data_IF_187906733448
#
_entry.id   IF_187906733448
#
_cell.length_a   1.000
_cell.length_b   1.000
_cell.length_c   1.000
_cell.angle_alpha   90.00
_cell.angle_beta   90.00
_cell.angle_gamma   90.00
#
_symmetry.space_group_name_H-M   'P 1'
#
loop_
_entity.id
_entity.type
_entity.pdbx_description
1 polymer ?
#
# COMPACT_ATOMS: atom_id res chain seq x y z
N UNK A 1 -3.30 -28.71 45.45
CA UNK A 1 -2.30 -28.11 44.52
C UNK A 1 -2.39 -26.84 43.89
N UNK A 2 -2.23 -25.89 44.10
CA UNK A 2 -2.54 -24.14 43.87
C UNK A 2 -2.01 -24.22 42.88
N UNK A 3 -2.74 -24.26 41.66
CA UNK A 3 -2.02 -23.70 39.97
C UNK A 3 -1.73 -22.36 40.05
N UNK A 4 -0.32 -21.93 39.64
CA UNK A 4 -0.37 -20.51 39.89
C UNK A 4 -1.38 -20.01 38.18
N UNK A 5 -2.20 -18.72 38.72
CA UNK A 5 -2.42 -18.11 37.43
C UNK A 5 -1.53 -17.85 36.23
N UNK A 6 -2.10 -18.80 34.75
CA UNK A 6 -1.71 -18.27 33.63
C UNK A 6 -0.73 -17.34 33.60
N UNK A 7 -0.24 -16.83 32.77
CA UNK A 7 0.99 -15.87 32.39
C UNK A 7 -0.03 -15.03 31.64
N UNK A 8 -0.34 -13.36 31.81
CA UNK A 8 -1.58 -12.31 31.47
C UNK A 8 -0.84 -12.58 29.61
N UNK A 9 -1.93 -12.82 29.16
CA UNK A 9 -1.68 -12.84 27.48
C UNK A 9 -1.53 -11.77 27.24
N UNK A 10 -1.04 -11.43 26.38
CA UNK A 10 0.04 -10.44 25.48
C UNK A 10 -1.35 -8.94 24.71
N UNK A 11 -1.26 -8.22 24.88
CA UNK A 11 -2.29 -8.01 24.01
C UNK A 11 -2.22 -7.81 22.33
N UNK A 12 -3.32 -8.12 21.42
CA UNK A 12 -2.85 -7.97 19.77
C UNK A 12 -2.84 -6.86 19.53
N UNK A 13 -1.93 -7.03 18.62
CA UNK A 13 -0.95 -5.57 17.89
C UNK A 13 -2.08 -5.67 16.06
N UNK A 14 -2.70 -4.81 15.92
CA UNK A 14 -3.55 -5.07 14.60
C UNK A 14 -3.16 -3.38 13.69
N UNK A 15 -3.08 -4.04 12.55
CA UNK A 15 -2.47 -3.75 11.12
C UNK A 15 -4.24 -3.35 10.43
N UNK A 16 -4.19 -1.69 10.64
CA UNK A 16 -5.84 -1.78 9.61
C UNK A 16 -6.04 -0.86 8.20
N UNK A 17 -6.35 -1.70 7.25
CA UNK A 17 -6.62 -0.52 6.18
C UNK A 17 -7.76 0.21 6.34
N UNK A 18 -7.48 1.43 6.12
CA UNK A 18 -8.74 2.09 6.12
C UNK A 18 -8.15 3.69 5.32
N UNK A 19 -9.31 4.65 4.79
CA UNK A 19 -9.03 6.03 4.63
C UNK A 19 -8.29 6.67 5.67
N UNK A 20 -7.27 7.21 5.73
CA UNK A 20 -7.24 8.33 6.63
C UNK A 20 -7.59 9.49 6.96
N UNK A 21 -8.38 9.97 8.28
CA UNK A 21 -9.27 11.10 8.93
C UNK A 21 -10.43 11.24 8.06
N UNK A 22 -10.74 9.87 7.72
CA UNK A 22 -12.28 9.40 7.39
C UNK A 22 -12.91 9.51 9.06
N UNK A 23 -14.59 9.70 8.52
CA UNK A 23 -15.44 9.22 9.78
C UNK A 23 -15.48 8.07 9.98
N UNK A 24 -14.80 6.62 9.22
CA UNK A 24 -14.36 5.37 9.41
C UNK A 24 -13.52 5.66 10.58
N UNK A 25 -12.57 5.95 9.89
CA UNK A 25 -10.85 5.84 10.74
C UNK A 25 -10.99 6.23 12.03
N UNK A 26 -11.91 7.81 12.13
CA UNK A 26 -12.32 7.82 13.56
C UNK A 26 -13.35 7.09 14.46
N UNK A 27 -14.27 6.15 13.71
CA UNK A 27 -14.99 5.21 14.69
C UNK A 27 -14.25 4.08 14.90
N UNK A 28 -13.20 3.63 14.26
CA UNK A 28 -12.00 2.67 14.30
C UNK A 28 -11.24 2.62 15.35
N UNK A 29 -10.73 3.85 15.51
CA UNK A 29 -9.92 4.36 16.57
C UNK A 29 -11.11 4.07 18.51
N UNK A 30 -12.25 4.78 17.81
CA UNK A 30 -13.01 4.98 18.96
C UNK A 30 -13.72 3.60 19.53
N UNK A 31 -13.96 2.26 18.36
CA UNK A 31 -14.37 1.39 19.06
C UNK A 31 -12.76 0.39 19.74
N UNK A 32 -11.74 0.78 19.11
CA UNK A 32 -10.66 0.19 19.76
C UNK A 32 -10.32 0.88 21.71
N UNK A 33 -10.81 2.03 21.36
CA UNK A 33 -10.78 2.47 22.61
C UNK A 33 -11.97 2.10 23.97
N UNK A 34 -12.76 1.58 23.24
CA UNK A 34 -13.61 1.13 24.60
C UNK A 34 -12.85 -0.13 25.25
N UNK A 35 -13.44 -0.28 26.79
CA UNK A 35 -12.57 -1.14 27.87
C UNK A 35 -12.75 -2.33 27.12
N UNK A 36 -13.57 -3.51 26.48
CA UNK A 36 -13.47 -4.59 26.18
C UNK A 36 -12.46 -4.86 24.99
N UNK A 37 -12.33 -3.80 24.41
CA UNK A 37 -11.53 -3.55 22.79
C UNK A 37 -9.78 -3.51 23.41
N UNK A 38 -9.75 -2.63 24.66
CA UNK A 38 -8.20 -2.67 25.05
C UNK A 38 -8.58 -4.11 26.02
N UNK A 39 -9.37 -4.57 26.49
CA UNK A 39 -8.65 -6.03 27.06
C UNK A 39 -7.72 -6.62 26.65
N UNK A 40 -8.42 -6.41 24.80
CA UNK A 40 -7.13 -7.66 23.65
C UNK A 40 -6.51 -7.13 22.93
N UNK A 41 -6.87 -5.84 22.83
CA UNK A 41 -6.66 -4.86 21.41
C UNK A 41 -5.37 -3.90 21.90
N UNK A 42 -3.78 -3.72 21.35
CA UNK A 42 -3.43 -2.30 21.60
C UNK A 42 -4.22 -1.70 20.48
N UNK A 43 -3.52 0.00 20.78
CA UNK A 43 -4.45 1.07 19.58
C UNK A 43 -3.84 0.45 18.40
N UNK A 44 -5.11 0.07 16.93
CA UNK A 44 -4.46 -0.06 15.75
C UNK A 44 -3.27 0.88 15.20
N UNK A 45 -2.88 -0.09 14.34
CA UNK A 45 -2.04 1.24 13.30
C UNK A 45 -2.73 1.17 12.42
N UNK A 46 -2.24 2.03 11.58
CA UNK A 46 -3.33 2.08 10.13
C UNK A 46 -2.13 2.51 8.70
N UNK A 47 -2.75 1.02 7.75
CA UNK A 47 -2.37 1.14 6.73
C UNK A 47 -3.41 1.98 5.80
N UNK A 48 -2.86 3.14 5.08
CA UNK A 48 -3.87 3.79 4.22
C UNK A 48 -4.54 2.98 3.03
N UNK A 49 -5.73 3.25 2.83
CA UNK A 49 -6.46 3.04 1.86
C UNK A 49 -6.17 3.81 0.42
N UNK A 50 -5.79 3.16 -0.55
CA UNK A 50 -5.18 4.49 -1.64
C UNK A 50 -6.81 4.43 -2.57
N UNK A 51 -7.21 5.75 -2.92
CA UNK A 51 -8.33 6.29 -3.56
C UNK A 51 -7.96 5.57 -5.49
N UNK A 52 -8.88 5.35 -5.55
CA UNK A 52 -9.09 5.11 -6.89
C UNK A 52 -8.89 6.26 -7.98
N UNK A 53 -9.34 7.64 -7.41
CA UNK A 53 -9.06 8.47 -8.36
C UNK A 53 -7.64 9.24 -8.21
N UNK A 54 -6.84 8.77 -7.32
CA UNK A 54 -5.44 9.37 -6.55
C UNK A 54 -4.37 8.74 -8.23
N UNK A 55 -4.86 6.58 -8.67
CA UNK A 55 -3.88 6.51 -9.20
C UNK A 55 -4.58 6.54 -10.32
N UNK A 56 -5.09 7.70 -11.05
CA UNK A 56 -5.30 8.42 -12.21
C UNK A 56 -3.96 8.64 -13.00
N UNK A 57 -3.29 9.73 -11.89
CA UNK A 57 -1.67 9.85 -12.22
C UNK A 57 -0.81 8.86 -12.85
N UNK A 58 -0.19 9.20 -14.14
CA UNK A 58 1.13 8.22 -14.01
C UNK A 58 2.04 8.56 -12.49
N UNK A 59 2.27 9.08 -12.44
CA UNK A 59 2.89 9.29 -11.09
C UNK A 59 2.57 8.79 -9.59
N UNK A 60 1.37 8.90 -9.68
CA UNK A 60 0.41 8.25 -8.27
C UNK A 60 0.45 7.02 -8.51
N UNK A 61 0.43 6.71 -9.50
CA UNK A 61 0.02 5.07 -9.65
C UNK A 61 1.78 4.34 -9.92
N UNK A 62 2.61 4.63 -9.88
CA UNK A 62 4.44 3.99 -10.08
C UNK A 62 4.38 4.51 -8.89
N UNK A 63 4.07 5.57 -7.95
CA UNK A 63 4.97 6.18 -6.48
C UNK A 63 3.90 4.95 -5.44
N UNK A 64 2.39 4.58 -6.00
CA UNK A 64 1.84 3.49 -5.42
C UNK A 64 2.55 1.69 -5.77
N UNK A 65 2.43 2.00 -6.53
CA UNK A 65 3.27 0.38 -7.38
C UNK A 65 4.39 0.10 -6.49
N UNK A 66 5.25 1.34 -6.29
CA UNK A 66 6.76 1.41 -6.02
C UNK A 66 6.58 0.75 -4.18
N UNK A 67 6.00 1.32 -3.45
CA UNK A 67 5.21 1.09 -2.16
C UNK A 67 4.72 0.04 -1.73
N UNK A 68 4.11 -1.00 -3.02
CA UNK A 68 3.42 -1.88 -3.03
C UNK A 68 4.52 -3.06 -3.19
N UNK A 69 6.05 -2.83 -3.43
CA UNK A 69 7.00 -3.40 -3.76
C UNK A 69 7.13 -4.34 -4.80
N UNK A 70 6.08 -3.76 -6.09
CA UNK A 70 5.73 -4.07 -7.66
C UNK A 70 6.85 -3.37 -8.36
N UNK A 71 7.62 -2.38 -8.48
CA UNK A 71 8.42 -2.06 -9.08
C UNK A 71 9.85 -2.20 -8.71
N UNK A 72 10.26 -2.32 -9.92
CA UNK A 72 12.26 -2.71 -9.77
C UNK A 72 12.64 -1.43 -8.95
N UNK A 73 13.84 -1.61 -8.45
CA UNK A 73 14.19 -0.12 -7.42
C UNK A 73 15.34 0.66 -8.24
N UNK A 74 15.12 -0.36 -9.30
CA UNK A 74 16.62 0.76 -10.52
C UNK A 74 15.73 1.44 -11.08
N UNK A 75 14.28 0.74 -11.31
CA UNK A 75 13.61 2.10 -12.41
C UNK A 75 12.87 2.77 -11.21
N UNK A 76 12.33 3.10 -10.22
CA UNK A 76 12.09 4.07 -9.15
C UNK A 76 13.01 4.77 -8.68
N UNK A 77 14.41 4.37 -8.94
CA UNK A 77 15.79 5.46 -8.63
C UNK A 77 15.59 6.51 -9.65
N UNK A 78 15.54 6.08 -11.21
CA UNK A 78 15.47 7.17 -12.05
C UNK A 78 14.09 7.98 -12.19
N UNK A 79 12.94 7.21 -11.88
CA UNK A 79 11.72 8.25 -11.69
C UNK A 79 11.66 8.91 -10.58
N UNK A 80 12.20 8.60 -9.16
CA UNK A 80 11.87 9.77 -8.12
C UNK A 80 12.61 10.61 -8.04
N UNK A 81 13.75 10.40 -9.07
CA UNK A 81 14.56 12.17 -9.27
C UNK A 81 14.01 13.57 -9.12
N UNK A 82 14.69 14.87 -8.37
CA UNK A 82 13.68 15.66 -8.70
C UNK A 82 13.69 16.51 -9.95
N UNK A 83 14.10 16.30 -10.57
CA UNK A 83 14.30 16.39 -12.80
C UNK A 83 12.74 16.15 -12.99
N UNK A 84 12.79 14.86 -13.14
CA UNK A 84 11.70 13.79 -13.51
C UNK A 84 10.52 14.37 -13.04
N UNK A 85 10.73 14.64 -11.56
CA UNK A 85 9.04 14.89 -11.00
C UNK A 85 9.25 16.56 -11.18
N UNK A 86 9.83 17.37 -11.80
CA UNK A 86 9.33 18.72 -12.39
C UNK A 86 8.37 18.36 -14.08
N UNK A 87 8.83 17.04 -14.66
CA UNK A 87 7.92 16.94 -15.75
C UNK A 87 6.73 16.29 -15.62
N UNK A 88 6.48 15.81 -14.20
CA UNK A 88 5.05 15.64 -14.03
C UNK A 88 3.84 16.65 -14.14
N UNK A 89 4.29 17.83 -14.15
CA UNK A 89 3.66 18.97 -14.22
C UNK A 89 3.64 19.40 -15.73
N UNK A 90 4.71 19.28 -16.25
CA UNK A 90 4.95 19.89 -17.81
C UNK A 90 4.10 19.06 -18.49
N UNK A 91 4.62 17.58 -18.67
CA UNK A 91 4.53 16.57 -19.61
C UNK A 91 4.73 15.69 -19.05
N UNK A 92 3.43 14.57 -18.74
CA UNK A 92 3.50 13.66 -18.06
C UNK A 92 3.87 12.67 -18.76
N UNK A 93 3.49 12.28 -20.25
CA UNK A 93 3.69 11.17 -20.88
C UNK A 93 5.28 11.02 -21.24
N UNK A 94 5.87 12.29 -21.06
CA UNK A 94 7.67 12.19 -21.01
C UNK A 94 8.04 11.43 -19.85
N UNK A 95 7.29 11.28 -18.52
CA UNK A 95 8.17 10.75 -17.52
C UNK A 95 8.98 9.26 -17.50
N UNK A 96 8.46 8.44 -18.30
CA UNK A 96 8.94 7.13 -18.44
C UNK A 96 9.60 7.05 -19.69
N UNK A 97 10.13 8.45 -19.86
CA UNK A 97 11.32 8.51 -20.97
C UNK A 97 12.73 8.43 -20.18
N UNK A 98 12.99 8.68 -19.25
CA UNK A 98 13.94 8.44 -18.34
C UNK A 98 14.84 7.30 -17.85
N UNK A 99 13.48 6.24 -18.20
CA UNK A 99 13.89 4.48 -18.63
C UNK A 99 14.79 4.24 -19.51
N UNK A 100 15.29 4.97 -20.76
CA UNK A 100 15.82 4.64 -21.52
C UNK A 100 17.32 3.92 -21.59
N UNK A 101 17.78 4.59 -20.06
CA UNK A 101 19.24 4.06 -19.87
C UNK A 101 19.36 3.12 -18.91
N UNK A 102 17.92 2.81 -18.48
CA UNK A 102 18.06 1.76 -17.16
C UNK A 102 18.04 0.45 -17.66
N UNK A 103 18.62 -0.42 -16.71
CA UNK A 103 18.25 -2.30 -17.13
C UNK A 103 17.10 -2.75 -16.68
N UNK A 104 16.52 -3.55 -18.17
CA UNK A 104 15.36 -4.23 -17.98
C UNK A 104 15.70 -5.37 -16.91
N UNK A 105 14.74 -5.49 -15.87
CA UNK A 105 14.68 -6.64 -15.45
C UNK A 105 14.09 -7.86 -16.02
N UNK A 106 14.86 -9.05 -16.43
CA UNK A 106 13.91 -10.01 -16.75
C UNK A 106 12.76 -10.59 -16.21
N UNK A 107 11.42 -11.01 -16.70
CA UNK A 107 10.46 -11.77 -16.38
C UNK A 107 9.62 -12.20 -17.65
N UNK A 108 9.10 -13.51 -16.56
CA UNK A 108 8.72 -14.55 -17.44
C UNK A 108 7.77 -14.51 -19.10
N UNK A 109 7.18 -13.29 -18.88
CA UNK A 109 6.11 -13.22 -19.95
C UNK A 109 6.77 -12.02 -20.93
N UNK A 110 7.68 -11.05 -20.59
CA UNK A 110 8.01 -9.47 -21.13
C UNK A 110 9.21 -9.25 -20.90
N UNK A 111 10.77 -9.76 -21.63
CA UNK A 111 11.26 -9.33 -21.48
C UNK A 111 12.20 -8.09 -22.03
N UNK A 112 11.23 -6.91 -22.76
CA UNK A 112 11.63 -6.62 -23.63
C UNK A 112 11.22 -4.69 -22.91
N UNK A 113 10.21 -4.67 -22.28
CA UNK A 113 9.93 -3.58 -21.36
C UNK A 113 9.54 -3.37 -20.08
N UNK A 114 10.38 -2.20 -19.95
CA UNK A 114 10.56 -1.90 -18.01
C UNK A 114 8.81 -2.12 -17.45
N UNK A 115 8.57 -2.17 -16.18
CA UNK A 115 7.61 -2.99 -15.42
C UNK A 115 6.75 -1.93 -15.52
N UNK A 116 7.65 -0.37 -15.47
CA UNK A 116 6.85 1.03 -14.93
C UNK A 116 6.06 1.45 -16.27
N UNK A 117 6.33 0.95 -17.67
CA UNK A 117 6.06 1.40 -18.73
C UNK A 117 4.70 0.51 -19.21
N UNK A 118 5.12 -1.14 -18.87
CA UNK A 118 3.85 -1.46 -18.89
C UNK A 118 2.97 -1.25 -17.76
N UNK A 119 2.87 -1.54 -16.91
CA UNK A 119 1.96 -1.21 -15.96
C UNK A 119 1.37 0.18 -16.11
N UNK A 120 1.95 0.77 -16.40
CA UNK A 120 0.69 2.41 -17.08
C UNK A 120 0.31 2.11 -18.28
N UNK A 121 0.83 0.93 -19.23
CA UNK A 121 0.22 0.90 -20.51
C UNK A 121 -0.81 0.27 -19.89
N UNK A 122 -1.04 -0.83 -19.35
CA UNK A 122 -2.40 -1.97 -18.71
C UNK A 122 -3.03 -0.97 -18.10
N UNK A 123 -2.63 0.18 -16.98
CA UNK A 123 -3.52 0.70 -16.06
C UNK A 123 -4.25 2.25 -16.71
N UNK A 124 -3.64 2.39 -17.40
CA UNK A 124 -4.50 3.68 -18.30
C UNK A 124 -6.09 3.89 -18.55
N UNK A 125 -6.16 2.21 -19.28
CA UNK A 125 -7.77 1.63 -19.81
C UNK A 125 -8.58 1.14 -18.45
N UNK A 126 -7.62 0.94 -17.60
CA UNK A 126 -8.68 0.66 -16.23
C UNK A 126 -10.24 1.85 -15.75
N UNK A 127 -11.06 1.24 -16.41
CA UNK A 127 -12.05 2.20 -15.63
C UNK A 127 -12.39 1.87 -14.63
N UNK A 128 -13.59 0.89 -14.92
CA UNK A 128 -14.04 0.29 -13.23
C UNK A 128 -13.00 -0.12 -12.40
N UNK A 129 -11.89 -1.30 -13.39
CA UNK A 129 -11.05 -2.24 -12.52
C UNK A 129 -10.20 -1.57 -12.23
N UNK A 130 -10.12 0.23 -11.81
CA UNK A 130 -9.06 0.93 -11.31
C UNK A 130 -9.68 0.91 -9.61
N UNK A 131 -10.88 0.68 -9.11
CA UNK A 131 -10.81 0.45 -8.00
C UNK A 131 -10.57 -0.93 -7.04
N UNK A 132 -10.47 -1.65 -8.29
CA UNK A 132 -9.91 -3.52 -7.71
C UNK A 132 -8.06 -2.96 -7.71
N UNK A 133 -7.88 -2.31 -8.53
CA UNK A 133 -6.43 -2.26 -8.61
C UNK A 133 -6.18 -1.68 -7.09
N UNK A 134 -6.38 -0.12 -6.99
CA UNK A 134 -6.32 0.44 -5.68
C UNK A 134 -6.48 -0.48 -4.45
N UNK A 135 -7.30 -1.14 -4.43
CA UNK A 135 -7.71 -1.90 -2.88
C UNK A 135 -6.36 -3.70 -3.15
N UNK A 136 -6.11 -3.99 -4.34
CA UNK A 136 -4.97 -4.75 -4.99
C UNK A 136 -3.65 -4.00 -4.20
N UNK A 137 -3.41 -2.59 -4.52
CA UNK A 137 -1.82 -1.72 -4.21
C UNK A 137 -1.85 -1.97 -2.57
N UNK A 138 -3.42 -1.37 -1.74
CA UNK A 138 -3.38 -0.72 -0.11
C UNK A 138 -3.36 -2.25 -0.32
N UNK A 139 -3.43 -3.38 -0.58
CA UNK A 139 -3.26 -4.85 0.49
C UNK A 139 -2.05 -5.25 0.29
N UNK A 140 -1.36 -5.26 -1.12
CA UNK A 140 -0.16 -5.34 -1.04
C UNK A 140 1.41 -4.54 -0.17
N UNK A 141 0.84 -2.94 -0.19
CA UNK A 141 1.41 -1.99 0.90
C UNK A 141 1.07 -2.71 2.55
N UNK A 142 -0.01 -2.71 2.66
CA UNK A 142 -0.32 -3.58 4.12
C UNK A 142 0.28 -5.07 4.63
N UNK A 143 0.60 -5.89 3.67
CA UNK A 143 0.85 -7.33 3.71
C UNK A 143 2.55 -6.72 3.57
N UNK A 144 3.49 -6.07 3.34
CA UNK A 144 4.49 -5.88 2.96
C UNK A 144 4.79 -4.86 4.45
N UNK A 145 4.07 -3.87 4.83
CA UNK A 145 4.15 -3.32 5.84
C UNK A 145 3.99 -4.53 7.09
N UNK A 146 3.13 -5.57 6.67
CA UNK A 146 3.01 -6.70 8.03
C UNK A 146 4.00 -7.56 8.11
N UNK A 147 4.79 -7.89 6.82
CA UNK A 147 5.47 -9.02 7.23
C UNK A 147 7.04 -8.98 7.29
N UNK A 148 7.49 -7.53 6.25
CA UNK A 148 8.85 -6.94 7.18
C UNK A 148 8.80 -6.10 8.55
N UNK A 149 7.65 -5.83 9.25
CA UNK A 149 8.11 -5.12 10.19
C UNK A 149 7.08 -6.40 11.38
N UNK A 150 7.02 -7.35 10.81
CA UNK A 150 5.45 -8.29 10.67
C UNK A 150 6.20 -9.24 12.72
N UNK A 151 7.52 -10.17 12.14
CA UNK A 151 7.70 -10.54 13.71
C UNK A 151 8.08 -10.64 14.92
N UNK A 152 7.74 -9.24 14.80
CA UNK A 152 7.36 -8.47 16.53
C UNK A 152 6.47 -7.15 16.17
N UNK A 153 5.46 -6.97 14.93
CA UNK A 153 4.76 -6.22 15.43
C UNK A 153 3.38 -5.89 15.02
N UNK A 154 2.66 -6.59 14.54
CA UNK A 154 1.35 -7.23 14.12
C UNK A 154 1.02 -8.31 13.85
N UNK A 155 -0.20 -8.86 14.82
CA UNK A 155 -0.99 -10.43 14.74
C UNK A 155 -1.82 -10.39 13.89
N UNK A 156 -2.85 -9.25 13.75
CA UNK A 156 -3.99 -9.16 12.70
C UNK A 156 -3.60 -7.92 11.72
N UNK A 157 -4.13 -8.50 10.37
CA UNK A 157 -4.10 -7.42 9.34
C UNK A 157 -5.89 -7.59 8.86
N UNK A 158 -6.28 -6.35 9.04
CA UNK A 158 -7.80 -5.93 9.00
C UNK A 158 -7.98 -5.05 7.77
N UNK A 159 -9.32 -5.07 6.72
CA UNK A 159 -9.85 -4.05 6.04
C UNK A 159 -11.26 -3.57 6.56
N UNK A 160 -11.22 -2.56 6.39
CA UNK A 160 -12.71 -1.72 6.65
C UNK A 160 -13.59 -1.87 5.36
N UNK A 161 -13.94 -3.07 5.38
CA UNK A 161 -14.77 -3.86 4.10
C UNK A 161 -16.28 -3.25 4.35
N UNK A 162 -16.78 -2.87 5.19
CA UNK A 162 -18.06 -2.68 5.28
C UNK A 162 -18.91 -1.35 4.72
N UNK A 163 -19.31 -1.80 3.71
CA UNK A 163 -20.26 -0.82 3.45
C UNK A 163 -21.55 -1.14 3.95
N UNK A 164 -21.85 0.75 4.35
CA UNK A 164 -22.81 1.28 5.08
C UNK A 164 -24.24 1.14 3.93
#
# INVERSE_FOLDING_TARGET
MSSSPPPPRRKLRVLVITTPNSNRHTQILQLFATPPMQHHFETPTISPAIPSRSIRSQYNLLRTAHKAGIIPQEEWNAISTPENLKLVKSDPESLLKCLKDVPITPRYNNANVHYCVELWRKAKGLNRGRAVLACVLAHLIAMKTFVERGDDKFDVLLEDNVRA
#
